data_IF_899703934971
#
_entry.id   IF_899703934971
#
_cell.length_a   1.000
_cell.length_b   1.000
_cell.length_c   1.000
_cell.angle_alpha   90.00
_cell.angle_beta   90.00
_cell.angle_gamma   90.00
#
_symmetry.space_group_name_H-M   'P 1'
#
loop_
_entity.id
_entity.type
_entity.pdbx_description
1 polymer ?
#
# COMPACT_ATOMS: atom_id res chain seq x y z
N UNK A 1 3.27 25.36 -12.93
CA UNK A 1 3.73 24.70 -14.13
C UNK A 1 4.06 22.98 -14.03
N UNK A 2 3.98 22.65 -12.99
CA UNK A 2 4.38 20.91 -12.65
C UNK A 2 3.48 20.11 -13.05
N UNK A 3 2.17 20.34 -12.39
CA UNK A 3 1.51 19.66 -12.57
C UNK A 3 0.99 19.15 -14.15
N UNK A 4 0.95 20.30 -15.17
CA UNK A 4 0.24 20.15 -16.17
C UNK A 4 1.17 18.86 -17.34
N UNK A 5 2.46 19.72 -16.93
CA UNK A 5 3.46 18.92 -17.66
C UNK A 5 3.55 17.18 -16.81
N UNK A 6 3.64 17.25 -15.72
CA UNK A 6 3.90 16.09 -14.43
C UNK A 6 2.89 14.94 -14.89
N UNK A 7 1.50 15.73 -15.51
CA UNK A 7 0.20 14.48 -15.76
C UNK A 7 0.54 13.95 -16.91
N UNK A 8 1.22 14.22 -18.16
CA UNK A 8 1.71 14.25 -19.71
C UNK A 8 3.06 13.07 -19.26
N UNK A 9 3.84 13.59 -18.45
CA UNK A 9 5.13 12.24 -17.88
C UNK A 9 4.43 11.52 -17.33
N UNK A 10 3.71 11.27 -16.23
CA UNK A 10 2.81 10.18 -15.92
C UNK A 10 2.46 9.08 -16.67
N UNK A 11 1.04 9.74 -17.47
CA UNK A 11 0.92 9.07 -18.75
C UNK A 11 1.64 8.27 -19.31
N UNK A 12 2.88 8.85 -19.70
CA UNK A 12 3.66 8.17 -20.46
C UNK A 12 4.67 7.08 -19.68
N UNK A 13 4.78 7.57 -18.62
CA UNK A 13 5.52 6.22 -17.62
C UNK A 13 4.61 5.27 -17.42
N UNK A 14 3.32 5.77 -17.28
CA UNK A 14 2.29 4.54 -17.13
C UNK A 14 2.07 2.92 -18.46
N UNK A 15 2.84 3.68 -19.23
CA UNK A 15 2.86 3.18 -20.59
C UNK A 15 3.86 2.51 -20.85
N UNK A 16 4.96 2.99 -20.25
CA UNK A 16 6.59 2.49 -20.29
C UNK A 16 6.57 1.27 -19.23
N UNK A 17 5.65 1.52 -18.11
CA UNK A 17 5.68 0.34 -16.95
C UNK A 17 4.75 -0.97 -17.69
N UNK A 18 3.45 -0.39 -18.64
CA UNK A 18 3.08 -1.55 -19.07
C UNK A 18 3.67 -2.06 -20.43
N UNK A 19 4.53 -1.66 -20.56
CA UNK A 19 5.14 -2.63 -21.80
C UNK A 19 6.80 -3.03 -21.48
N UNK A 20 7.01 -3.09 -19.73
CA UNK A 20 7.66 -4.44 -19.39
C UNK A 20 8.95 -4.43 -20.16
N UNK A 21 9.55 -4.02 -21.11
CA UNK A 21 10.33 -4.26 -21.61
C UNK A 21 12.06 -3.00 -20.83
N UNK A 22 13.12 -4.01 -21.12
CA UNK A 22 14.05 -4.01 -20.50
C UNK A 22 14.70 -2.41 -20.79
N UNK A 23 14.61 -1.94 -21.92
CA UNK A 23 14.83 -0.90 -22.33
C UNK A 23 14.19 0.29 -21.32
N UNK A 24 12.96 0.23 -20.56
CA UNK A 24 12.40 1.06 -19.55
C UNK A 24 12.84 0.55 -18.04
N UNK A 25 14.06 -0.01 -17.23
CA UNK A 25 13.65 -0.88 -15.99
C UNK A 25 13.89 0.31 -15.22
N UNK A 26 14.35 1.95 -15.64
CA UNK A 26 14.01 2.95 -14.39
C UNK A 26 12.81 3.69 -14.41
N UNK A 27 11.96 3.35 -14.83
CA UNK A 27 10.48 3.98 -14.81
C UNK A 27 9.95 3.64 -13.54
N UNK A 28 10.08 2.83 -12.89
CA UNK A 28 9.61 2.88 -11.65
C UNK A 28 10.89 3.93 -10.60
N UNK A 29 11.88 4.06 -11.04
CA UNK A 29 12.67 5.03 -10.30
C UNK A 29 12.33 6.33 -10.40
N UNK A 30 11.88 6.80 -11.78
CA UNK A 30 11.29 7.97 -12.13
C UNK A 30 9.85 8.46 -11.11
N UNK A 31 9.18 7.25 -11.40
CA UNK A 31 7.54 7.34 -10.81
C UNK A 31 7.99 7.76 -9.36
N UNK A 32 8.80 7.15 -8.82
CA UNK A 32 8.97 7.00 -7.19
C UNK A 32 9.73 8.14 -6.91
N UNK A 33 10.40 9.16 -7.82
CA UNK A 33 10.90 10.29 -7.74
C UNK A 33 9.73 11.65 -7.91
N UNK A 34 8.65 11.10 -9.01
CA UNK A 34 7.51 12.17 -9.33
C UNK A 34 6.50 11.96 -7.66
N UNK A 35 6.60 10.82 -7.48
CA UNK A 35 5.54 10.79 -6.00
C UNK A 35 6.07 11.28 -5.05
N UNK A 36 7.92 11.27 -4.76
CA UNK A 36 8.08 12.37 -3.40
C UNK A 36 7.85 13.29 -3.68
N UNK A 37 7.83 13.89 -4.88
CA UNK A 37 8.09 15.59 -4.80
C UNK A 37 6.23 16.21 -4.92
N UNK A 38 5.64 15.49 -5.63
CA UNK A 38 4.18 15.64 -6.19
C UNK A 38 2.99 15.75 -5.29
N UNK A 39 2.50 16.25 -4.52
CA UNK A 39 1.63 16.92 -3.35
C UNK A 39 0.06 16.78 -3.91
N UNK A 40 -0.31 16.39 -4.74
CA UNK A 40 -1.64 16.52 -5.38
C UNK A 40 -2.43 16.13 -5.49
N UNK A 41 -3.72 16.26 -4.98
CA UNK A 41 -4.43 14.89 -5.28
C UNK A 41 -4.88 14.48 -6.88
N UNK A 42 -4.98 15.58 -7.63
CA UNK A 42 -4.99 15.24 -8.97
C UNK A 42 -4.41 14.54 -9.97
N UNK A 43 -3.53 14.04 -9.65
CA UNK A 43 -2.52 12.86 -10.11
C UNK A 43 -2.62 11.84 -9.43
N UNK A 44 -3.46 11.30 -8.52
CA UNK A 44 -3.94 10.13 -8.07
C UNK A 44 -4.52 9.41 -8.98
N UNK A 45 -5.24 9.40 -9.91
CA UNK A 45 -6.13 8.77 -11.23
C UNK A 45 -5.04 8.29 -11.52
N UNK A 46 -4.01 8.95 -12.10
CA UNK A 46 -3.02 8.52 -13.31
C UNK A 46 -2.31 7.80 -12.19
N UNK A 47 -1.81 8.64 -11.31
CA UNK A 47 -0.41 7.14 -10.56
C UNK A 47 -1.20 5.82 -9.75
N UNK A 48 -2.53 5.74 -9.69
CA UNK A 48 -3.47 4.83 -9.18
C UNK A 48 -2.88 4.10 -10.60
N UNK A 49 -3.65 3.79 -11.65
CA UNK A 49 -3.08 3.05 -13.09
C UNK A 49 -1.87 2.53 -13.20
N UNK A 50 -0.72 3.76 -13.01
CA UNK A 50 0.38 3.17 -12.64
C UNK A 50 1.05 2.62 -11.48
N UNK A 51 0.35 2.49 -10.52
CA UNK A 51 0.49 1.25 -9.73
C UNK A 51 -0.05 -0.13 -10.05
N UNK A 52 -1.03 0.01 -10.42
CA UNK A 52 -1.77 -1.16 -11.01
C UNK A 52 -0.86 -1.86 -11.52
N UNK A 53 -0.28 -1.40 -12.95
CA UNK A 53 1.17 -2.03 -13.69
C UNK A 53 2.05 -2.34 -13.05
N UNK A 54 2.36 -1.73 -11.61
CA UNK A 54 3.55 -2.06 -11.05
C UNK A 54 3.18 -3.72 -10.43
N UNK A 55 1.72 -3.86 -10.32
CA UNK A 55 1.71 -5.04 -9.36
C UNK A 55 1.34 -6.11 -10.36
N UNK A 56 0.86 -5.45 -11.52
CA UNK A 56 0.82 -6.44 -12.57
C UNK A 56 2.43 -7.11 -12.88
N UNK A 57 3.76 -6.43 -12.99
CA UNK A 57 4.87 -6.45 -12.99
C UNK A 57 5.44 -7.60 -11.83
N UNK A 58 4.72 -6.99 -10.75
CA UNK A 58 5.22 -8.08 -9.34
C UNK A 58 4.14 -9.77 -9.43
N UNK A 59 3.36 -9.58 -9.58
CA UNK A 59 2.78 -10.68 -10.59
C UNK A 59 3.51 -11.86 -11.70
N UNK A 60 4.01 -11.30 -12.26
CA UNK A 60 5.08 -11.79 -13.42
C UNK A 60 5.89 -12.37 -12.81
N UNK A 61 6.46 -11.97 -11.64
CA UNK A 61 7.47 -12.57 -10.71
C UNK A 61 8.59 -12.76 -11.60
N UNK A 62 8.90 -11.53 -12.45
CA UNK A 62 10.37 -11.21 -12.68
C UNK A 62 11.53 -10.35 -11.49
N UNK A 63 12.17 -11.55 -10.74
CA UNK A 63 13.04 -11.12 -9.65
C UNK A 63 14.44 -10.04 -10.65
N UNK A 64 14.29 -9.47 -11.42
CA UNK A 64 15.74 -8.87 -11.84
C UNK A 64 15.06 -7.20 -11.15
N UNK A 65 13.55 -6.45 -11.12
CA UNK A 65 13.34 -5.43 -11.07
C UNK A 65 12.19 -5.49 -9.98
N UNK A 66 12.45 -6.21 -9.41
CA UNK A 66 11.33 -6.80 -8.33
C UNK A 66 11.60 -5.12 -7.25
N UNK A 67 12.58 -5.10 -7.15
CA UNK A 67 13.32 -4.05 -5.90
C UNK A 67 12.24 -3.02 -6.00
N UNK A 68 12.91 -2.75 -7.74
CA UNK A 68 12.47 -1.35 -7.94
C UNK A 68 11.69 -0.88 -8.55
N UNK A 69 10.37 -2.12 -8.39
CA UNK A 69 9.16 -1.88 -8.71
C UNK A 69 7.84 -2.03 -6.96
N UNK A 70 8.83 -2.22 -6.64
CA UNK A 70 8.60 -2.54 -4.88
C UNK A 70 8.70 -1.24 -4.20
N UNK A 71 10.37 -0.21 -4.73
CA UNK A 71 10.48 0.70 -4.13
C UNK A 71 9.22 2.10 -4.71
N UNK A 72 9.15 1.70 -6.05
CA UNK A 72 7.94 2.55 -6.61
C UNK A 72 6.43 2.25 -5.81
N UNK A 73 5.90 1.07 -5.77
CA UNK A 73 4.38 0.89 -5.00
C UNK A 73 4.92 1.57 -3.54
N UNK A 74 6.29 1.42 -2.60
CA UNK A 74 6.23 1.93 -1.89
C UNK A 74 6.17 3.43 -1.64
N UNK A 75 6.56 4.26 -2.92
CA UNK A 75 6.48 5.69 -2.67
C UNK A 75 4.99 5.97 -3.23
N UNK A 76 4.53 5.44 -3.98
CA UNK A 76 2.92 5.39 -3.80
C UNK A 76 2.22 5.70 -2.98
N UNK A 77 2.33 4.37 -1.95
CA UNK A 77 1.51 4.14 -0.80
C UNK A 77 2.00 5.31 0.59
N UNK A 78 3.10 5.75 0.39
CA UNK A 78 3.55 7.00 1.22
C UNK A 78 3.05 8.29 0.46
N UNK A 79 2.96 8.28 -0.82
CA UNK A 79 2.12 9.90 -1.54
C UNK A 79 0.74 9.46 -1.01
N UNK A 80 0.18 8.29 -1.27
CA UNK A 80 -1.29 8.16 -0.81
C UNK A 80 -1.50 8.50 0.72
N UNK A 81 -0.70 8.34 1.82
CA UNK A 81 -0.59 9.00 3.49
C UNK A 81 -0.96 10.46 3.02
N UNK A 82 0.29 10.96 2.52
CA UNK A 82 0.53 12.36 2.16
C UNK A 82 -0.67 12.60 1.81
N UNK A 83 -1.38 12.51 0.71
CA UNK A 83 -2.60 13.06 -0.14
C UNK A 83 -3.91 13.23 1.00
N UNK A 84 -3.87 11.74 1.65
CA UNK A 84 -5.56 11.50 2.69
C UNK A 84 -5.11 11.26 3.61
N UNK A 85 -4.43 12.13 4.63
CA UNK A 85 -3.91 11.98 5.74
C UNK A 85 -4.84 12.22 6.97
N UNK A 86 -5.80 13.07 6.58
CA UNK A 86 -7.65 13.50 6.72
C UNK A 86 -8.91 12.93 6.92
N UNK A 87 -8.49 11.95 5.77
CA UNK A 87 -9.42 10.64 5.21
C UNK A 87 -10.00 10.09 6.84
N UNK A 88 -11.24 10.06 7.03
CA UNK A 88 -12.04 9.65 7.71
C UNK A 88 -13.55 8.65 7.15
N UNK A 89 -13.90 7.78 7.58
CA UNK A 89 -15.55 7.42 6.74
C UNK A 89 -16.16 8.41 7.09
N UNK A 90 -17.17 8.40 5.88
CA UNK A 90 -18.50 8.90 6.21
C UNK A 90 -19.46 8.61 6.70
N UNK A 91 -19.71 9.74 7.51
CA UNK A 91 -21.10 9.08 8.59
C UNK A 91 -22.46 9.07 7.44
N UNK A 92 -23.14 7.61 7.79
CA UNK A 92 -24.52 7.40 6.88
C UNK A 92 -25.31 7.02 8.14
N UNK A 93 -26.59 8.24 7.56
CA UNK A 93 -27.50 8.17 8.43
C UNK A 93 -27.92 6.03 9.00
N UNK A 94 -28.63 6.28 10.11
CA UNK A 94 -28.74 4.86 10.29
C UNK A 94 -30.28 4.31 9.68
N UNK A 95 -30.35 3.23 9.00
CA UNK A 95 -31.81 2.93 8.46
C UNK A 95 -32.02 1.26 9.34
N UNK A 96 -33.13 1.26 9.78
CA UNK A 96 -33.75 0.06 10.20
C UNK A 96 -33.54 -1.13 9.49
N UNK A 97 -33.80 -0.69 8.04
CA UNK A 97 -34.14 -1.46 7.15
C UNK A 97 -32.89 -2.19 6.58
N UNK A 98 -31.71 -1.47 6.61
CA UNK A 98 -30.12 -1.64 6.54
C UNK A 98 -29.02 -1.42 7.55
N UNK A 99 -29.46 -2.48 8.65
CA UNK A 99 -28.28 -2.24 9.91
C UNK A 99 -26.95 -2.11 9.20
N UNK A 100 -26.70 -3.00 8.30
CA UNK A 100 -25.19 -3.51 7.80
C UNK A 100 -25.03 -2.47 6.77
N UNK A 101 -25.55 -1.43 6.62
CA UNK A 101 -24.88 -0.17 5.51
C UNK A 101 -23.81 0.01 5.97
N UNK A 102 -22.62 0.05 5.09
CA UNK A 102 -21.71 0.35 5.20
C UNK A 102 -21.39 1.82 4.33
N UNK A 103 -20.82 2.93 4.61
CA UNK A 103 -20.12 3.78 3.83
C UNK A 103 -19.96 3.43 2.69
N UNK A 104 -19.88 4.43 1.15
CA UNK A 104 -19.07 3.89 -0.25
C UNK A 104 -17.57 3.86 0.41
N UNK A 105 -17.05 3.26 0.11
CA UNK A 105 -15.18 3.25 0.85
C UNK A 105 -14.56 4.53 -0.22
N UNK A 106 -13.77 4.99 -0.13
CA UNK A 106 -13.04 6.11 -0.67
C UNK A 106 -11.98 5.17 -1.70
N UNK A 107 -11.76 5.60 -2.71
CA UNK A 107 -10.88 4.76 -3.69
C UNK A 107 -9.59 4.44 -3.63
N UNK A 108 -8.71 5.42 -2.75
CA UNK A 108 -7.15 5.29 -1.70
C UNK A 108 -7.39 3.70 -1.15
N UNK A 109 -8.73 3.71 -0.37
CA UNK A 109 -8.78 2.80 0.99
C UNK A 109 -8.63 1.73 -0.15
N UNK A 110 -9.24 1.09 -0.97
CA UNK A 110 -9.55 0.33 -1.97
C UNK A 110 -8.31 -0.19 -2.72
N UNK A 111 -7.39 0.54 -3.30
CA UNK A 111 -5.95 0.78 -3.83
C UNK A 111 -5.21 0.47 -2.94
N UNK A 112 -5.01 0.62 -1.64
CA UNK A 112 -4.27 0.08 -0.68
C UNK A 112 -4.63 -1.09 -0.10
N UNK A 113 -5.76 -1.42 -0.16
CA UNK A 113 -6.09 -2.87 0.26
C UNK A 113 -5.81 -3.78 -1.09
N UNK A 114 -5.67 -3.62 -2.26
CA UNK A 114 -5.48 -3.91 -3.73
C UNK A 114 -3.78 -4.16 -3.17
N UNK A 115 -3.06 -3.28 -2.67
CA UNK A 115 -1.53 -3.47 -3.19
C UNK A 115 -1.35 -4.44 -1.74
N UNK A 116 -1.25 -4.24 -0.88
CA UNK A 116 -1.42 -4.95 0.60
C UNK A 116 -1.52 -6.67 0.30
N UNK A 117 -2.97 -6.82 -0.39
CA UNK A 117 -3.18 -8.30 -1.11
C UNK A 117 -2.30 -9.06 -1.66
N UNK A 118 -1.35 -7.78 -2.95
CA UNK A 118 -0.98 -8.89 -4.32
C UNK A 118 0.71 -8.65 -3.50
N UNK A 119 1.28 -8.02 -2.18
CA UNK A 119 2.44 -7.79 -1.51
C UNK A 119 2.54 -8.53 -1.05
N UNK A 120 1.29 -9.90 -0.08
CA UNK A 120 1.38 -10.22 1.18
C UNK A 120 2.19 -11.81 0.86
N UNK A 121 2.21 -12.25 -0.64
CA UNK A 121 3.36 -13.55 -0.76
C UNK A 121 4.90 -12.72 -0.42
N UNK A 122 5.13 -12.05 -0.55
CA UNK A 122 6.78 -11.56 -0.49
C UNK A 122 7.57 -11.10 1.15
N UNK A 123 6.15 -11.34 1.91
CA UNK A 123 7.08 -11.36 3.38
C UNK A 123 7.28 -12.97 3.69
N UNK A 124 7.25 -14.28 2.59
CA UNK A 124 7.90 -15.29 2.74
C UNK A 124 9.09 -15.33 1.91
N UNK A 125 9.68 -14.41 1.31
CA UNK A 125 10.81 -13.53 0.26
C UNK A 125 12.07 -13.91 1.15
N UNK A 126 12.93 -15.28 0.95
CA UNK A 126 14.44 -15.22 1.14
C UNK A 126 15.70 -14.11 1.35
N UNK A 127 14.77 -13.39 0.08
CA UNK A 127 15.71 -12.15 -0.16
C UNK A 127 15.27 -10.62 0.74
N UNK A 128 16.18 -10.92 1.96
CA UNK A 128 15.95 -9.43 2.75
C UNK A 128 15.72 -8.01 2.46
N UNK A 129 16.47 -7.49 0.99
CA UNK A 129 15.66 -6.38 0.54
C UNK A 129 14.57 -6.38 0.16
N UNK A 130 13.82 -7.29 -0.77
CA UNK A 130 12.34 -7.48 -0.91
C UNK A 130 11.61 -7.54 0.33
N UNK A 131 12.34 -8.42 1.21
CA UNK A 131 11.29 -8.59 2.45
C UNK A 131 11.05 -7.77 3.50
N UNK A 132 12.24 -6.60 3.01
CA UNK A 132 12.07 -5.12 4.25
C UNK A 132 11.28 -3.92 3.28
N UNK A 133 11.24 -4.22 1.85
CA UNK A 133 10.46 -3.61 1.40
C UNK A 133 9.19 -3.49 1.42
N UNK A 134 9.13 -4.83 1.90
CA UNK A 134 7.49 -5.61 1.68
C UNK A 134 6.74 -5.45 3.18
N UNK A 135 7.48 -5.18 4.05
CA UNK A 135 6.95 -4.76 5.80
C UNK A 135 7.08 -3.65 5.86
N UNK A 136 7.87 -2.72 4.70
CA UNK A 136 7.31 -1.24 4.81
C UNK A 136 6.57 -0.92 4.00
N UNK A 137 5.98 -0.90 3.36
CA UNK A 137 4.35 -1.14 2.55
C UNK A 137 3.51 -1.55 3.51
N UNK A 138 3.82 -3.00 4.14
CA UNK A 138 2.60 -3.15 5.33
C UNK A 138 2.65 -2.10 5.58
N UNK A 139 3.61 -1.44 6.91
CA UNK A 139 3.33 -0.78 7.52
C UNK A 139 2.97 0.71 7.40
N UNK A 140 3.43 1.14 5.96
CA UNK A 140 3.03 2.61 6.11
C UNK A 140 1.32 2.18 5.65
N UNK A 141 1.34 1.05 4.85
CA UNK A 141 -0.39 1.20 4.38
C UNK A 141 -1.09 0.92 5.79
N UNK A 142 -0.91 0.56 6.30
CA UNK A 142 -1.81 0.43 7.64
C UNK A 142 -2.00 1.26 8.41
N UNK A 143 -0.67 2.02 8.51
CA UNK A 143 -1.00 3.63 9.21
C UNK A 143 -2.14 4.32 8.36
N UNK A 144 -2.05 4.35 7.22
CA UNK A 144 -2.69 5.33 6.03
C UNK A 144 -3.96 4.75 6.19
N UNK A 145 -4.35 2.90 6.71
CA UNK A 145 -6.00 2.59 6.82
C UNK A 145 -6.47 2.72 8.39
N UNK A 146 -5.72 3.14 9.00
CA UNK A 146 -5.79 3.15 10.58
C UNK A 146 -7.20 3.66 10.97
N UNK A 147 -8.36 4.50 10.24
CA UNK A 147 -9.75 5.33 10.19
C UNK A 147 -10.21 4.13 9.93
N UNK A 148 -9.90 2.91 8.83
CA UNK A 148 -10.73 2.41 8.12
C UNK A 148 -10.51 0.89 7.97
N UNK A 149 -10.74 0.31 9.45
CA UNK A 149 -10.06 -1.02 9.87
C UNK A 149 -10.93 -2.16 9.11
N UNK A 150 -12.41 -2.60 9.05
CA UNK A 150 -12.89 -3.36 8.92
C UNK A 150 -12.25 -3.86 7.45
N UNK A 151 -11.54 -3.28 6.48
CA UNK A 151 -11.50 -3.29 5.25
C UNK A 151 -9.83 -4.39 5.14
N UNK A 152 -9.18 -4.42 5.77
CA UNK A 152 -7.84 -4.87 6.07
C UNK A 152 -7.55 -5.87 7.49
N UNK A 153 -8.51 -6.12 8.36
CA UNK A 153 -8.47 -7.52 9.62
C UNK A 153 -8.38 -8.26 8.84
N UNK A 154 -9.20 -9.18 7.56
CA UNK A 154 -8.71 -10.18 7.60
C UNK A 154 -7.53 -10.80 6.88
N UNK A 155 -6.67 -9.55 6.38
CA UNK A 155 -5.28 -9.28 6.09
C UNK A 155 -4.26 -9.75 6.89
N UNK A 156 -4.56 -8.81 8.04
CA UNK A 156 -3.64 -8.65 9.52
C UNK A 156 -4.05 -10.19 9.79
N UNK A 157 -4.85 -10.80 10.23
CA UNK A 157 -5.48 -12.36 10.15
C UNK A 157 -4.21 -13.33 9.35
N UNK A 158 -4.41 -12.87 8.21
CA UNK A 158 -3.18 -13.82 7.59
C UNK A 158 -1.90 -13.84 7.41
N UNK A 159 -1.44 -12.20 7.28
CA UNK A 159 -0.05 -12.09 7.63
C UNK A 159 0.20 -12.85 8.95
N UNK A 160 -0.10 -12.77 9.95
CA UNK A 160 0.51 -13.02 11.00
C UNK A 160 1.23 -13.73 11.97
N UNK A 161 1.07 -15.11 10.84
CA UNK A 161 1.79 -16.00 10.71
C UNK A 161 3.41 -16.04 10.16
N UNK A 162 3.45 -15.21 9.22
CA UNK A 162 4.26 -14.99 8.32
C UNK A 162 5.12 -13.54 9.32
N UNK A 163 4.85 -12.37 10.14
CA UNK A 163 5.26 -11.33 10.94
C UNK A 163 6.07 -12.31 12.09
N UNK A 164 5.45 -13.08 13.19
CA UNK A 164 5.48 -14.04 13.81
C UNK A 164 7.14 -14.72 13.43
N UNK A 165 7.49 -15.35 12.23
CA UNK A 165 8.15 -16.20 11.87
C UNK A 165 9.69 -15.15 11.67
N UNK A 166 9.38 -13.75 10.75
CA UNK A 166 10.41 -12.64 10.80
C UNK A 166 10.65 -11.98 12.41
N UNK A 167 10.21 -11.99 13.10
CA UNK A 167 10.48 -11.62 13.86
C UNK A 167 11.34 -12.14 15.20
N UNK A 168 11.57 -13.51 14.21
CA UNK A 168 12.61 -14.75 14.75
C UNK A 168 13.46 -14.81 13.62
N UNK A 169 13.69 -13.92 12.83
CA UNK A 169 14.95 -14.11 12.13
C UNK A 169 16.11 -13.60 12.40
N UNK A 170 17.16 -13.99 11.27
CA UNK A 170 18.63 -13.91 11.83
C UNK A 170 19.28 -12.47 11.87
N UNK A 171 18.36 -11.93 10.90
CA UNK A 171 18.47 -10.58 10.66
C UNK A 171 17.41 -9.47 11.45
N UNK A 172 18.66 -8.47 11.88
CA UNK A 172 18.35 -7.60 12.93
C UNK A 172 17.05 -6.93 12.11
N UNK A 173 17.37 -6.25 10.99
CA UNK A 173 16.89 -5.46 10.54
C UNK A 173 14.84 -5.32 9.94
N UNK A 174 14.80 -6.83 9.56
CA UNK A 174 13.87 -7.52 9.42
C UNK A 174 13.14 -7.79 10.49
N UNK A 175 13.54 -8.35 11.74
CA UNK A 175 12.81 -8.42 13.16
C UNK A 175 12.54 -6.99 13.58
N UNK A 176 12.99 -5.76 13.38
CA UNK A 176 13.31 -4.31 14.18
C UNK A 176 11.41 -4.16 13.02
N UNK A 177 11.53 -3.99 11.40
CA UNK A 177 10.62 -4.00 10.83
C UNK A 177 9.34 -4.59 11.23
N UNK A 178 9.61 -6.03 11.75
CA UNK A 178 7.97 -7.05 11.68
C UNK A 178 7.91 -6.48 13.21
N UNK A 179 8.57 -6.32 14.32
CA UNK A 179 8.03 -5.42 15.63
C UNK A 179 6.85 -4.07 14.86
N UNK A 180 7.28 -3.32 14.15
CA UNK A 180 6.93 -2.23 14.03
C UNK A 180 5.48 -2.25 13.38
N UNK A 181 5.53 -3.58 12.03
CA UNK A 181 4.46 -3.65 11.93
C UNK A 181 3.06 -4.67 12.82
N UNK A 182 3.83 -5.65 13.73
CA UNK A 182 3.39 -5.88 14.87
C UNK A 182 2.76 -4.55 15.70
N UNK A 183 2.71 -4.02 15.97
CA UNK A 183 2.50 -2.90 17.09
C UNK A 183 1.12 -2.24 16.08
N UNK A 184 1.68 -1.81 14.36
CA UNK A 184 0.42 -1.44 13.96
C UNK A 184 -0.61 -2.41 13.86
N UNK A 185 -0.50 -3.77 13.71
CA UNK A 185 -1.55 -4.73 13.73
C UNK A 185 -2.73 -4.61 15.03
N UNK A 186 -1.27 -4.57 16.47
CA UNK A 186 -2.26 -4.71 17.59
C UNK A 186 -2.96 -3.07 17.38
N UNK A 187 -2.56 -2.09 17.08
CA UNK A 187 -3.22 -0.68 17.29
C UNK A 187 -4.48 -1.05 16.54
N UNK A 188 -4.57 -1.18 15.70
CA UNK A 188 -6.05 -1.66 14.93
C UNK A 188 -6.52 -2.67 15.27
N UNK A 189 -6.34 -3.50 15.83
CA UNK A 189 -7.44 -4.69 16.62
C UNK A 189 -7.81 -4.05 18.04
N UNK A 190 -7.03 -3.52 18.58
CA UNK A 190 -7.72 -2.48 20.07
C UNK A 190 -9.19 -1.84 19.12
N UNK A 191 -8.58 -0.79 18.53
CA UNK A 191 -9.24 0.31 17.90
C UNK A 191 -10.83 -0.73 16.96
N UNK A 192 -10.64 -1.41 16.49
CA UNK A 192 -11.95 -2.06 16.49
C UNK A 192 -12.62 -2.88 17.08
N UNK A 193 -12.23 -3.35 18.08
CA UNK A 193 -12.66 -4.15 19.22
C UNK A 193 -13.59 -2.51 20.08
N UNK A 194 -12.77 -1.53 20.31
CA UNK A 194 -12.69 -0.12 21.07
C UNK A 194 -14.12 0.07 20.45
N UNK A 195 -14.60 -0.27 18.99
CA UNK A 195 -16.05 0.67 18.88
C UNK A 195 -17.04 -0.48 18.76
N UNK A 196 -16.68 -1.35 18.54
CA UNK A 196 -17.75 -2.86 18.97
C UNK A 196 -18.29 -2.81 20.13
N UNK A 197 -17.50 -2.23 21.42
CA UNK A 197 -17.75 -1.96 22.86
C UNK A 197 -18.19 -0.87 23.12
N UNK A 198 -18.28 0.52 22.64
CA UNK A 198 -18.46 1.14 22.96
C UNK A 198 -20.01 2.43 21.69
N UNK A 199 -19.67 1.59 20.72
CA UNK A 199 -20.96 1.77 19.89
C UNK A 199 -22.00 0.06 19.94
#
# INVERSE_FOLDING_TARGET
LCIKYGEFLLSKMTVCLRLHNNHHHRTPCVLSSVLDHCNSKQIFAITRDAAEELLQAVDRGTQEWLILTLRALLSFVVAVGKWYHDAVPEEIEFDENEPDRKPPKPAFVEVLNHILKRTKHLLFSPHIPVLLVALNIVDVALADLRNFPDDHLPMIHQNWPAILSIMQNKNLNARVSAFQVCDAFFCIFFASHLKILFF
#
